data_IF_402863066786
#
_entry.id   IF_402863066786
#
_cell.length_a   1.000
_cell.length_b   1.000
_cell.length_c   1.000
_cell.angle_alpha   90.00
_cell.angle_beta   90.00
_cell.angle_gamma   90.00
#
_symmetry.space_group_name_H-M   'P 1'
#
loop_
_entity.id
_entity.type
_entity.pdbx_description
1 polymer ?
#
# COMPACT_ATOMS: atom_id res chain seq x y z
N UNK A 1 8.21 12.99 14.36
CA UNK A 1 8.93 12.82 15.67
C UNK A 1 9.17 11.62 16.29
N UNK A 2 7.45 11.36 16.47
CA UNK A 2 7.48 9.54 17.24
C UNK A 2 7.99 8.17 16.74
N UNK A 3 8.21 8.74 15.50
CA UNK A 3 9.32 7.89 15.13
C UNK A 3 10.62 7.91 15.16
N UNK A 4 11.24 8.88 15.90
CA UNK A 4 12.68 9.20 16.04
C UNK A 4 13.21 8.45 17.51
N UNK A 5 12.42 7.46 17.80
CA UNK A 5 13.00 6.69 19.13
C UNK A 5 13.24 5.18 18.38
N UNK A 6 14.34 4.72 19.39
CA UNK A 6 14.54 2.95 19.02
C UNK A 6 13.52 2.19 19.10
N UNK A 7 13.16 1.97 18.29
CA UNK A 7 11.84 0.87 18.27
C UNK A 7 12.34 -0.52 17.92
N UNK A 8 12.40 -1.12 18.73
CA UNK A 8 12.68 -2.68 18.92
C UNK A 8 12.34 -3.39 17.86
N UNK A 9 13.31 -4.08 16.75
CA UNK A 9 12.96 -4.59 15.37
C UNK A 9 12.70 -3.96 14.12
N UNK A 10 12.34 -2.78 14.82
CA UNK A 10 11.76 -1.90 13.09
C UNK A 10 13.16 -1.28 12.14
N UNK A 11 12.78 -2.40 11.20
CA UNK A 11 13.74 -1.85 9.99
C UNK A 11 13.24 -1.02 9.13
N UNK A 12 12.40 -0.55 8.44
CA UNK A 12 11.85 0.17 7.53
C UNK A 12 10.43 1.09 8.03
N UNK A 13 10.15 1.96 8.12
CA UNK A 13 8.88 3.13 8.18
C UNK A 13 8.98 4.41 7.35
N UNK A 14 7.50 4.06 7.02
CA UNK A 14 7.21 5.37 6.33
C UNK A 14 5.99 6.26 6.78
N UNK A 15 5.64 7.36 7.08
CA UNK A 15 4.32 8.11 7.17
C UNK A 15 4.25 8.50 5.63
N UNK A 16 2.57 8.65 5.70
CA UNK A 16 2.09 8.60 4.64
C UNK A 16 0.80 9.24 4.75
N UNK A 17 0.55 10.30 3.52
CA UNK A 17 -0.39 11.11 3.48
C UNK A 17 -1.16 10.43 2.45
N UNK A 18 -2.83 10.82 2.36
CA UNK A 18 -4.04 10.28 1.32
C UNK A 18 -3.92 11.38 0.79
N UNK A 19 -4.38 10.74 -0.99
CA UNK A 19 -5.13 11.53 -2.12
C UNK A 19 -6.63 11.72 -1.61
N UNK A 20 -7.59 12.70 -2.11
CA UNK A 20 -9.06 12.72 -1.46
C UNK A 20 -10.14 11.99 -2.69
N UNK A 21 -10.71 11.43 -1.95
CA UNK A 21 -11.74 10.54 -2.48
C UNK A 21 -10.96 8.86 -2.64
N UNK A 22 -10.80 8.32 -3.40
CA UNK A 22 -9.70 6.89 -3.22
C UNK A 22 -8.20 6.86 -3.57
N UNK A 23 -8.13 8.16 -3.06
CA UNK A 23 -6.58 8.66 -2.82
C UNK A 23 -5.61 8.88 -4.26
N UNK A 24 -6.47 8.67 -5.30
CA UNK A 24 -5.77 9.09 -6.50
C UNK A 24 -5.81 10.30 -7.42
N UNK A 25 -5.69 11.23 -6.33
CA UNK A 25 -6.02 12.75 -6.09
C UNK A 25 -4.55 13.46 -5.99
N UNK A 26 -4.59 14.75 -6.67
CA UNK A 26 -3.19 15.65 -6.80
C UNK A 26 -3.66 16.41 -5.16
N UNK A 27 -5.14 16.83 -4.67
CA UNK A 27 -5.48 16.83 -3.83
C UNK A 27 -5.30 16.21 -2.94
N UNK A 28 -4.62 16.42 -1.30
CA UNK A 28 -4.84 15.93 -0.37
C UNK A 28 -5.91 15.49 0.32
N UNK A 29 -6.38 14.24 0.89
CA UNK A 29 -7.19 13.99 2.08
C UNK A 29 -6.35 14.62 3.46
N UNK A 30 -6.67 15.58 4.27
CA UNK A 30 -6.24 15.98 5.67
C UNK A 30 -6.37 14.98 6.92
N UNK A 31 -7.33 14.21 6.33
CA UNK A 31 -8.27 13.56 7.44
C UNK A 31 -7.90 11.88 7.22
N UNK A 32 -6.93 11.82 6.18
CA UNK A 32 -6.28 10.03 6.17
C UNK A 32 -4.65 10.39 6.04
N UNK A 33 -4.86 9.18 7.12
CA UNK A 33 -2.79 8.93 6.94
C UNK A 33 -2.71 7.49 7.25
N UNK A 34 -1.46 7.22 6.81
CA UNK A 34 -1.20 5.81 6.95
C UNK A 34 0.41 6.30 7.33
N UNK A 35 0.76 4.54 8.01
CA UNK A 35 1.97 4.38 8.76
C UNK A 35 2.29 2.80 7.72
N UNK A 36 3.19 2.89 7.92
CA UNK A 36 3.93 1.67 6.84
C UNK A 36 5.33 1.36 8.00
N UNK A 37 5.36 0.40 8.52
CA UNK A 37 6.55 -0.58 9.66
C UNK A 37 6.51 -1.79 8.89
N UNK A 38 8.13 -1.77 8.91
CA UNK A 38 8.81 -3.54 8.69
C UNK A 38 9.10 -3.59 9.54
N UNK A 39 9.49 -5.11 10.20
CA UNK A 39 9.46 -5.48 11.93
C UNK A 39 10.55 -6.73 11.42
N UNK A 40 11.38 -7.26 12.04
CA UNK A 40 12.36 -8.53 12.23
C UNK A 40 11.06 -9.96 12.51
N UNK A 41 10.33 -9.43 12.93
CA UNK A 41 9.28 -10.33 13.44
C UNK A 41 8.13 -10.27 13.56
N UNK A 42 6.91 -10.89 13.77
CA UNK A 42 5.31 -10.54 14.24
C UNK A 42 5.32 -9.89 15.97
N UNK A 43 6.35 -10.36 16.76
CA UNK A 43 6.31 -9.78 18.16
C UNK A 43 6.88 -8.47 18.37
N UNK A 44 7.49 -8.30 17.28
CA UNK A 44 7.76 -6.84 17.64
C UNK A 44 7.38 -6.29 16.58
N UNK A 45 6.62 -6.51 15.81
CA UNK A 45 5.18 -5.93 15.13
C UNK A 45 4.05 -5.59 16.16
N UNK A 46 3.69 -6.85 17.07
CA UNK A 46 2.79 -6.52 17.71
C UNK A 46 3.26 -5.60 18.92
N UNK A 47 4.09 -5.78 19.82
CA UNK A 47 4.40 -5.49 20.32
C UNK A 47 4.30 -3.68 20.19
N UNK A 48 4.87 -3.37 18.77
CA UNK A 48 4.74 -2.02 18.27
C UNK A 48 3.04 -1.50 18.59
N UNK A 49 2.35 -2.25 17.51
CA UNK A 49 0.89 -2.41 18.07
C UNK A 49 0.25 -1.84 19.37
N UNK A 50 1.19 -2.73 20.46
CA UNK A 50 0.25 -2.48 21.73
C UNK A 50 0.86 -0.82 22.45
N UNK A 51 1.86 -0.36 21.87
CA UNK A 51 3.02 0.72 22.46
C UNK A 51 1.83 1.32 22.72
N UNK A 52 2.53 2.67 23.63
CA UNK A 52 2.30 4.04 24.21
C UNK A 52 1.94 5.18 21.98
N UNK A 53 3.05 5.03 21.44
CA UNK A 53 3.14 5.36 20.14
C UNK A 53 1.58 5.17 19.38
N UNK A 54 1.17 3.92 19.34
CA UNK A 54 -0.37 3.59 18.93
C UNK A 54 -1.55 3.91 19.59
N UNK A 55 -1.37 3.65 20.86
CA UNK A 55 -2.18 4.18 21.29
C UNK A 55 -2.45 5.82 21.56
N UNK A 56 -1.49 6.94 21.33
CA UNK A 56 -1.65 8.07 21.15
C UNK A 56 -2.10 8.08 19.71
N UNK A 57 -1.77 7.61 18.72
CA UNK A 57 -2.99 7.81 17.49
C UNK A 57 -4.35 7.19 17.33
N UNK A 58 -4.78 6.04 18.14
CA UNK A 58 -5.64 5.76 18.10
C UNK A 58 -6.78 6.35 18.70
N UNK A 59 -6.21 6.92 20.22
CA UNK A 59 -7.25 8.18 20.57
C UNK A 59 -7.50 9.37 20.05
N UNK A 60 -6.53 9.74 19.09
CA UNK A 60 -6.84 11.00 18.07
C UNK A 60 -7.55 10.68 17.11
N UNK A 61 -7.75 9.48 16.29
CA UNK A 61 -8.43 8.97 15.50
C UNK A 61 -9.99 8.83 15.70
N UNK A 62 -10.43 9.31 14.78
CA UNK A 62 -12.03 8.95 14.63
C UNK A 62 -11.89 7.66 13.86
N UNK A 63 -11.31 6.65 13.60
CA UNK A 63 -11.20 6.24 13.14
C UNK A 63 -9.74 4.85 12.79
N UNK A 64 -9.58 4.09 13.13
CA UNK A 64 -8.14 3.20 13.38
C UNK A 64 -8.45 1.56 12.75
N UNK A 65 -7.39 1.21 11.67
CA UNK A 65 -7.67 0.49 11.31
C UNK A 65 -5.93 -0.38 11.03
N UNK A 66 -5.60 -1.84 11.04
CA UNK A 66 -4.35 -1.92 11.11
C UNK A 66 -4.61 -3.16 9.92
N UNK A 67 -3.14 -3.55 9.45
CA UNK A 67 -3.25 -5.01 8.40
C UNK A 67 -1.52 -5.48 8.54
N UNK A 68 -1.67 -6.75 9.59
CA UNK A 68 -0.50 -7.34 9.49
C UNK A 68 -0.34 -8.76 8.38
N UNK A 69 1.23 -8.47 7.34
CA UNK A 69 0.73 -9.12 6.43
C UNK A 69 2.34 -9.77 6.44
N UNK A 70 3.03 -10.85 5.97
CA UNK A 70 4.16 -11.55 5.03
C UNK A 70 4.42 -11.15 3.54
N UNK A 71 5.55 -10.52 3.40
CA UNK A 71 5.73 -10.32 2.20
C UNK A 71 6.49 -11.45 1.68
N UNK A 72 5.70 -11.99 0.20
CA UNK A 72 5.86 -12.55 -1.14
C UNK A 72 6.33 -12.62 -1.80
N UNK A 73 6.84 -11.36 -2.34
CA UNK A 73 7.35 -10.87 -3.24
C UNK A 73 7.62 -9.60 -3.24
N UNK A 74 9.05 -9.09 -3.43
CA UNK A 74 9.10 -7.16 -3.78
C UNK A 74 9.88 -7.04 -5.10
N UNK A 75 9.60 -6.15 -5.53
CA UNK A 75 10.62 -5.94 -6.90
C UNK A 75 11.01 -4.44 -7.06
N UNK A 76 12.37 -3.26 -7.00
CA UNK A 76 12.30 -2.12 -7.11
C UNK A 76 12.50 -1.62 -5.32
N UNK A 77 12.74 -0.38 -5.50
CA UNK A 77 13.41 0.22 -4.46
C UNK A 77 12.88 1.34 -3.37
N UNK A 78 12.30 1.82 -2.28
CA UNK A 78 11.91 2.26 -1.33
C UNK A 78 13.11 3.35 -0.91
N UNK A 79 13.37 4.19 -1.20
CA UNK A 79 14.44 5.30 -0.54
C UNK A 79 15.96 4.58 -0.51
N UNK A 80 16.08 3.76 -1.58
CA UNK A 80 17.10 3.11 -2.16
C UNK A 80 17.61 2.24 -1.05
N UNK A 81 16.22 1.88 -0.61
CA UNK A 81 16.25 0.47 0.22
C UNK A 81 15.58 -0.76 -0.96
N UNK A 82 15.52 -1.95 -0.17
CA UNK A 82 14.86 -3.02 -0.54
C UNK A 82 14.35 -3.14 0.51
N UNK A 83 12.97 -3.12 1.47
CA UNK A 83 12.86 -2.51 2.84
C UNK A 83 12.20 -4.42 3.00
N UNK A 84 11.55 -5.27 1.73
CA UNK A 84 10.70 -6.73 2.07
C UNK A 84 11.43 -7.28 1.41
N UNK A 85 11.68 -8.55 2.38
CA UNK A 85 12.43 -9.86 1.99
C UNK A 85 11.12 -10.98 1.42
N UNK A 86 11.40 -11.94 1.19
CA UNK A 86 10.44 -12.51 0.82
C UNK A 86 10.40 -13.88 1.63
N UNK A 87 8.86 -14.21 2.46
CA UNK A 87 8.98 -14.54 4.00
C UNK A 87 8.10 -15.68 3.49
N UNK A 88 6.79 -15.31 2.71
CA UNK A 88 5.95 -16.85 2.43
C UNK A 88 5.98 -17.07 0.65
N UNK A 89 5.28 -18.04 -0.11
CA UNK A 89 4.84 -18.64 -1.39
C UNK A 89 3.21 -18.07 -1.62
N UNK A 90 3.34 -17.67 -2.52
CA UNK A 90 2.46 -16.93 -3.00
C UNK A 90 1.48 -18.02 -3.14
N UNK A 91 0.20 -18.00 -2.87
CA UNK A 91 -1.14 -19.11 -3.05
C UNK A 91 -2.50 -17.88 -3.38
N UNK A 92 -3.03 -18.20 -4.81
CA UNK A 92 -4.06 -17.46 -4.89
C UNK A 92 -5.17 -17.16 -4.66
N UNK A 93 -5.29 -18.42 -3.88
CA UNK A 93 -6.75 -18.69 -2.76
C UNK A 93 -6.81 -17.76 -1.93
N UNK A 94 -6.03 -17.15 -1.14
CA UNK A 94 -5.54 -16.40 0.07
C UNK A 94 -5.63 -15.17 -0.39
N UNK A 95 -6.24 -14.07 0.69
CA UNK A 95 -6.06 -12.85 0.43
C UNK A 95 -4.68 -12.19 0.22
N UNK A 96 -4.57 -11.10 -0.31
CA UNK A 96 -3.73 -10.52 -1.03
C UNK A 96 -3.67 -9.17 -0.51
N UNK A 97 -2.51 -8.11 -0.15
CA UNK A 97 -2.02 -6.98 -0.20
C UNK A 97 -1.46 -6.19 -1.37
N UNK A 98 -1.17 -6.02 -2.12
CA UNK A 98 -0.29 -4.95 -2.82
C UNK A 98 -0.06 -3.19 -2.57
N UNK A 99 1.63 -3.28 -2.49
CA UNK A 99 2.07 -1.75 -2.54
C UNK A 99 2.83 -1.50 -4.01
N UNK A 100 2.06 -0.72 -4.42
CA UNK A 100 3.07 -0.28 -5.54
C UNK A 100 3.39 1.48 -5.43
N UNK A 101 4.63 1.61 -5.41
CA UNK A 101 5.47 2.93 -5.36
C UNK A 101 5.46 3.09 -6.66
N UNK A 102 6.26 4.71 -6.54
CA UNK A 102 6.90 5.54 -7.77
C UNK A 102 7.41 6.79 -7.25
N UNK A 103 8.55 6.87 -7.27
CA UNK A 103 9.04 8.46 -7.25
C UNK A 103 9.12 9.05 -9.08
N UNK A 104 8.03 9.69 -9.48
CA UNK A 104 7.62 10.60 -10.48
C UNK A 104 8.63 11.27 -10.67
N UNK A 105 9.21 11.70 -12.06
CA UNK A 105 10.38 12.08 -12.37
C UNK A 105 9.36 13.85 -12.59
N UNK A 106 10.01 14.47 -11.95
CA UNK A 106 9.65 16.16 -12.02
C UNK A 106 9.03 16.32 -13.11
N UNK A 107 10.07 16.19 -14.41
CA UNK A 107 9.58 16.82 -15.26
C UNK A 107 8.42 16.42 -16.26
N UNK A 108 8.40 14.64 -16.16
CA UNK A 108 7.42 14.49 -16.83
C UNK A 108 5.76 14.02 -15.78
N UNK A 109 5.90 14.91 -14.77
CA UNK A 109 5.11 14.67 -13.31
C UNK A 109 3.49 15.17 -14.08
N UNK A 110 3.43 16.11 -15.13
CA UNK A 110 2.18 16.89 -16.09
C UNK A 110 2.02 16.00 -17.01
N UNK A 111 2.48 15.19 -17.30
CA UNK A 111 2.20 13.72 -18.31
C UNK A 111 1.91 12.43 -17.64
N UNK A 112 2.24 11.86 -16.54
CA UNK A 112 1.93 11.13 -15.72
C UNK A 112 0.06 11.48 -14.95
N UNK A 113 0.18 12.30 -14.30
CA UNK A 113 -1.81 12.90 -13.65
C UNK A 113 -2.20 13.25 -15.12
N UNK A 114 -2.40 13.37 -16.28
CA UNK A 114 -3.15 13.31 -17.33
C UNK A 114 -3.90 11.82 -17.31
N UNK A 115 -3.01 10.83 -17.21
CA UNK A 115 -3.13 9.40 -17.10
C UNK A 115 -3.88 8.45 -15.66
N UNK A 116 -3.38 8.97 -15.05
CA UNK A 116 -3.67 8.16 -13.44
C UNK A 116 -5.50 8.18 -13.43
N UNK A 117 -6.18 9.28 -13.74
CA UNK A 117 -7.91 9.20 -13.57
C UNK A 117 -8.64 8.26 -14.53
N UNK A 118 -7.86 7.77 -15.46
CA UNK A 118 -8.31 6.75 -15.98
C UNK A 118 -8.16 5.08 -15.51
N UNK A 119 -6.79 5.20 -14.92
CA UNK A 119 -6.45 3.59 -14.16
C UNK A 119 -6.96 3.84 -12.64
N UNK A 120 -7.14 4.85 -11.86
CA UNK A 120 -8.15 4.68 -10.86
C UNK A 120 -9.79 4.16 -11.09
N UNK A 121 -10.23 4.56 -11.85
CA UNK A 121 -11.75 4.31 -12.67
C UNK A 121 -11.85 3.15 -12.84
N UNK A 122 -10.32 2.50 -13.33
CA UNK A 122 -10.67 0.92 -14.28
C UNK A 122 -10.12 0.22 -13.01
N UNK A 123 -10.09 0.16 -11.75
CA UNK A 123 -9.72 -0.37 -10.14
C UNK A 123 -10.76 -0.54 -9.70
N UNK A 124 -11.70 0.59 -9.73
CA UNK A 124 -13.16 0.80 -8.52
C UNK A 124 -14.53 -0.45 -9.64
N UNK A 125 -14.89 -1.01 -8.33
CA UNK A 125 -15.72 -2.09 -8.44
C UNK A 125 -15.39 -3.31 -9.24
N UNK A 126 -13.88 -3.74 -9.48
CA UNK A 126 -13.47 -4.90 -9.93
C UNK A 126 -13.65 -5.96 -8.65
N UNK A 127 -14.43 -7.03 -9.39
CA UNK A 127 -14.40 -8.13 -8.56
C UNK A 127 -13.36 -8.69 -7.76
N UNK A 128 -13.66 -8.99 -6.07
CA UNK A 128 -13.03 -9.04 -5.51
C UNK A 128 -11.58 -8.00 -5.33
N UNK A 129 -11.58 -7.17 -5.41
CA UNK A 129 -11.28 -5.87 -4.66
C UNK A 129 -11.88 -5.24 -3.61
N UNK A 130 -11.36 -5.37 -2.18
CA UNK A 130 -11.86 -5.19 -0.81
C UNK A 130 -11.74 -3.34 -0.88
N UNK A 131 -10.81 -3.18 -0.86
CA UNK A 131 -10.12 -1.54 -0.54
C UNK A 131 -9.07 -1.52 -1.01
N UNK A 132 -8.63 0.22 -1.57
CA UNK A 132 -7.69 0.59 -2.35
C UNK A 132 -7.84 2.01 -2.10
N UNK A 133 -6.43 2.25 -1.58
CA UNK A 133 -6.42 4.02 -1.72
C UNK A 133 -5.19 4.44 -2.04
N UNK A 134 -5.34 5.28 -2.86
CA UNK A 134 -3.58 6.15 -2.89
C UNK A 134 -3.10 7.17 -1.86
N UNK A 135 -2.04 6.78 -1.97
CA UNK A 135 -0.91 7.09 -0.61
C UNK A 135 0.62 7.94 -0.98
N UNK A 136 1.47 8.53 0.05
CA UNK A 136 2.22 9.03 -0.70
C UNK A 136 3.20 9.95 0.46
N UNK A 137 4.59 9.78 0.57
CA UNK A 137 5.49 10.89 1.52
C UNK A 137 5.60 12.29 0.85
N UNK A 138 4.86 12.45 -0.28
CA UNK A 138 5.18 13.91 -1.04
C UNK A 138 3.73 14.00 -2.33
N UNK A 139 3.23 15.23 -1.98
CA UNK A 139 2.03 14.78 -3.12
C UNK A 139 2.80 14.96 -4.37
N UNK A 140 2.07 14.46 -5.70
CA UNK A 140 2.25 14.74 -6.84
C UNK A 140 3.77 13.89 -7.36
N UNK A 141 4.58 13.87 -6.55
CA UNK A 141 5.73 13.17 -6.68
C UNK A 141 6.05 11.85 -6.23
N UNK A 142 5.78 11.71 -5.30
CA UNK A 142 6.05 10.06 -4.33
C UNK A 142 4.85 9.41 -4.14
N UNK A 143 4.18 8.81 -4.72
CA UNK A 143 3.00 8.32 -5.35
C UNK A 143 3.29 6.68 -4.89
N UNK A 144 2.36 6.07 -3.99
CA UNK A 144 2.23 5.14 -3.93
C UNK A 144 0.86 4.40 -3.83
N UNK A 145 0.52 3.30 -4.04
CA UNK A 145 -0.83 2.57 -3.70
C UNK A 145 -0.94 1.76 -2.77
N UNK A 146 -1.77 1.50 -2.07
CA UNK A 146 -1.96 0.09 -1.47
C UNK A 146 -3.72 -0.13 -1.84
N UNK A 147 -3.54 -1.53 -1.81
CA UNK A 147 -4.72 -2.35 -2.49
C UNK A 147 -4.90 -3.74 -1.55
N UNK A 148 -6.47 -4.08 -1.47
CA UNK A 148 -6.44 -5.18 -0.54
C UNK A 148 -7.29 -6.29 -1.34
N UNK A 149 -7.38 -7.09 -1.67
CA UNK A 149 -8.23 -8.37 -2.42
C UNK A 149 -8.32 -9.54 -1.80
N UNK A 150 -9.62 -9.92 -1.90
CA UNK A 150 -10.53 -11.06 -1.46
C UNK A 150 -9.42 -12.20 -1.55
N UNK A 151 -8.48 -12.44 -3.36
CA UNK A 151 -7.67 -13.32 -3.13
C UNK A 151 -6.90 -13.23 -4.05
N UNK A 152 -5.84 -13.59 -4.51
CA UNK A 152 -4.33 -13.52 -4.97
C UNK A 152 -4.84 -14.18 -6.25
N UNK A 153 -5.67 -14.84 -7.05
CA UNK A 153 -6.61 -14.58 -8.90
C UNK A 153 -7.40 -13.42 -8.93
N UNK A 154 -8.08 -12.74 -7.69
CA UNK A 154 -8.77 -11.71 -8.20
C UNK A 154 -7.52 -10.38 -8.58
N UNK A 155 -7.04 -10.43 -7.61
CA UNK A 155 -5.34 -9.19 -8.36
C UNK A 155 -5.23 -9.86 -9.30
N UNK A 156 -4.29 -11.39 -9.70
CA UNK A 156 -3.92 -11.47 -11.07
C UNK A 156 -4.54 -11.29 -11.95
N UNK A 157 -6.12 -11.32 -11.95
CA UNK A 157 -6.75 -11.17 -13.08
C UNK A 157 -6.66 -9.63 -13.64
N UNK A 158 -7.08 -8.49 -12.79
CA UNK A 158 -7.24 -7.33 -12.62
C UNK A 158 -5.30 -7.10 -13.15
N UNK A 159 -4.64 -7.65 -13.13
CA UNK A 159 -3.46 -6.88 -13.66
C UNK A 159 -3.08 -7.52 -14.81
N UNK A 160 -3.57 -8.44 -15.40
CA UNK A 160 -3.34 -8.92 -16.40
C UNK A 160 -4.51 -9.16 -17.83
N UNK A 161 -5.98 -8.69 -17.28
CA UNK A 161 -6.78 -8.78 -18.09
C UNK A 161 -7.01 -7.49 -18.26
N UNK A 162 -6.71 -6.21 -17.40
CA UNK A 162 -7.12 -4.71 -17.52
C UNK A 162 -6.19 -4.65 -18.55
N UNK A 163 -6.79 -4.46 -19.93
CA UNK A 163 -6.01 -3.71 -20.93
C UNK A 163 -5.19 -2.29 -20.85
N UNK A 164 -6.00 -1.35 -19.81
CA UNK A 164 -5.89 -0.36 -19.22
C UNK A 164 -4.41 -0.28 -18.26
N UNK A 165 -4.93 -1.07 -17.19
CA UNK A 165 -4.05 -1.07 -16.68
C UNK A 165 -2.08 -1.49 -17.69
N UNK A 166 -2.51 -2.62 -18.18
CA UNK A 166 -1.37 -2.80 -19.06
C UNK A 166 -0.69 -2.01 -19.90
N UNK A 167 -1.91 -1.45 -20.86
CA UNK A 167 -1.30 0.14 -21.66
C UNK A 167 -0.68 1.00 -20.41
N UNK A 168 -0.96 1.39 -19.59
CA UNK A 168 -0.04 1.84 -18.34
C UNK A 168 1.06 1.92 -18.18
N UNK A 169 1.35 0.09 -17.79
CA UNK A 169 2.20 -0.10 -17.34
C UNK A 169 3.35 -0.40 -18.55
N UNK A 170 2.63 -0.43 -19.93
CA UNK A 170 3.87 -0.46 -21.15
C UNK A 170 4.38 1.08 -21.26
N UNK A 171 3.36 2.06 -21.24
CA UNK A 171 3.70 3.21 -21.18
C UNK A 171 4.95 3.87 -20.08
N UNK A 172 4.59 3.28 -18.90
CA UNK A 172 5.40 3.69 -18.29
C UNK A 172 7.17 3.42 -18.03
N UNK A 173 6.91 1.92 -18.80
CA UNK A 173 8.48 1.66 -19.13
C UNK A 173 8.76 2.38 -21.00
N UNK A 174 7.77 2.68 -21.69
CA UNK A 174 8.51 3.44 -22.64
C UNK A 174 9.11 4.97 -22.88
N UNK A 175 7.81 5.51 -21.19
CA UNK A 175 8.45 7.18 -21.00
C UNK A 175 9.52 7.33 -19.69
N UNK A 176 9.80 6.38 -19.06
CA UNK A 176 10.53 6.05 -17.97
C UNK A 176 10.05 7.39 -17.00
N UNK A 177 8.86 7.55 -16.73
CA UNK A 177 8.18 8.62 -15.54
C UNK A 177 9.03 8.16 -14.85
N UNK A 178 9.19 7.31 -14.33
CA UNK A 178 9.70 7.01 -12.42
C UNK A 178 11.62 6.87 -12.85
N UNK A 179 11.71 7.43 -11.29
CA UNK A 179 13.10 7.88 -10.97
C UNK A 179 13.59 6.66 -9.50
N UNK A 180 12.69 6.09 -9.02
CA UNK A 180 12.25 5.02 -8.41
C UNK A 180 11.25 4.27 -7.99
N UNK A 181 11.47 2.85 -8.39
CA UNK A 181 9.57 2.38 -8.33
C UNK A 181 10.25 1.12 -6.98
N UNK A 182 9.00 0.46 -6.53
CA UNK A 182 9.32 -0.38 -5.77
C UNK A 182 6.86 -0.89 -6.28
N UNK A 183 7.61 -2.31 -6.39
CA UNK A 183 5.88 -3.40 -6.41
C UNK A 183 6.27 -4.46 -5.60
N UNK A 184 5.42 -4.57 -4.50
CA UNK A 184 5.43 -5.87 -3.97
C UNK A 184 3.82 -6.57 -3.51
N UNK A 185 4.22 -7.48 -2.87
CA UNK A 185 2.96 -8.62 -2.51
C UNK A 185 3.02 -8.73 -1.27
N UNK A 186 1.97 -9.05 -0.67
CA UNK A 186 1.74 -9.53 0.77
C UNK A 186 1.07 -10.24 0.98
N UNK A 187 0.65 -12.13 1.54
CA UNK A 187 -0.30 -12.10 2.62
C UNK A 187 -0.76 -11.15 3.39
N UNK A 188 -2.00 -10.79 3.73
CA UNK A 188 -2.59 -10.33 5.22
C UNK A 188 -2.59 -11.30 6.24
N UNK A 189 -2.64 -11.75 7.42
CA UNK A 189 -2.92 -12.74 8.06
C UNK A 189 -3.38 -12.10 9.44
N UNK A 190 -3.22 -10.41 9.65
CA UNK A 190 -4.16 -10.39 10.58
C UNK A 190 -5.13 -8.82 10.07
N UNK A 191 -5.80 -8.65 10.39
CA UNK A 191 -6.51 -7.28 9.83
C UNK A 191 -7.68 -7.39 10.89
N UNK A 192 -7.80 -5.60 11.67
CA UNK A 192 -7.97 -5.35 12.33
C UNK A 192 -8.65 -3.93 12.24
N UNK A 193 -10.04 -3.64 12.83
CA UNK A 193 -10.78 -1.79 12.23
C UNK A 193 -11.28 -2.42 11.02
N UNK A 194 -12.08 -1.58 11.22
CA UNK A 194 -12.80 -1.35 10.01
C UNK A 194 -12.06 -0.52 8.77
N UNK A 195 -11.26 -1.33 7.62
CA UNK A 195 -11.16 -0.82 6.59
C UNK A 195 -11.65 0.39 6.22
N UNK A 196 -12.17 1.37 5.34
CA UNK A 196 -12.57 2.39 4.93
C UNK A 196 -14.00 2.05 4.00
N UNK A 197 -15.18 2.17 3.78
CA UNK A 197 -15.98 1.48 3.06
C UNK A 197 -15.81 -0.26 2.95
N UNK A 198 -15.27 -0.85 3.74
CA UNK A 198 -15.44 -2.41 3.98
C UNK A 198 -16.17 -2.43 5.44
N UNK A 199 -17.73 -3.43 5.36
CA UNK A 199 -18.22 -3.70 6.67
C UNK A 199 -17.60 -5.44 7.20
N UNK A 200 -16.27 -5.86 6.42
CA UNK A 200 -15.82 -7.19 6.51
C UNK A 200 -14.60 -7.28 7.22
N UNK A 201 -14.83 -8.00 8.58
CA UNK A 201 -13.33 -8.18 9.42
C UNK A 201 -12.91 -9.91 8.68
N UNK A 202 -11.61 -9.55 8.95
CA UNK A 202 -10.73 -10.52 8.39
C UNK A 202 -9.79 -10.79 8.85
N UNK A 203 -10.21 -12.14 10.18
CA UNK A 203 -9.15 -12.77 11.15
C UNK A 203 -8.61 -13.76 9.86
N UNK A 204 -7.35 -13.95 9.10
CA UNK A 204 -6.48 -14.56 8.56
C UNK A 204 -5.76 -14.98 9.45
N UNK A 205 -6.14 -15.80 10.54
CA UNK A 205 -5.27 -16.67 11.17
C UNK A 205 -4.30 -17.60 10.41
N UNK A 206 -3.17 -17.65 10.91
CA UNK A 206 -2.03 -19.06 9.50
C UNK A 206 -2.67 -20.39 9.99
N UNK A 207 -2.46 -21.55 9.20
CA UNK A 207 -2.40 -22.94 10.59
C UNK A 207 -1.10 -22.71 11.22
#
# INVERSE_FOLDING_TARGET
>A
PLLNQNIEGLTFWKALGAGSGNGFSIWPDWSTFGLLTVFNSEKEANNFLDSKIISEYIDTAETFSHVLMHSIKAHGQWSKQEPFNSEVTFDEAKPIAVITRATIKPKLAYKFWRYVPSVSKSMNGHKGLIFSKGIGEWPIFMQATFSFWEKGKDMMDYAYSNKKHADMVKKTRELGWYSEELFSRFHPFEVRGNLIGSNKIYNTTSP
#
